data_IF_362572982286
#
_entry.id   IF_362572982286
#
_cell.length_a   1.000
_cell.length_b   1.000
_cell.length_c   1.000
_cell.angle_alpha   90.00
_cell.angle_beta   90.00
_cell.angle_gamma   90.00
#
_symmetry.space_group_name_H-M   'P 1'
#
loop_
_entity.id
_entity.type
_entity.pdbx_description
1 polymer ?
#
# COMPACT_ATOMS: atom_id res chain seq x y z
N UNK A 1 1.02 -6.57 26.55
CA UNK A 1 1.80 -5.54 26.12
C UNK A 1 1.96 -4.34 26.08
N UNK A 2 3.12 -3.58 26.12
CA UNK A 2 3.31 -2.08 26.06
C UNK A 2 2.66 -1.31 25.34
N UNK A 3 2.11 -1.86 24.42
CA UNK A 3 0.82 -1.13 23.46
C UNK A 3 -0.01 -1.74 23.35
N UNK A 4 -1.01 -3.17 23.93
CA UNK A 4 -2.10 -3.40 23.78
C UNK A 4 -3.06 -2.39 23.64
N UNK A 5 -3.14 -1.07 24.00
CA UNK A 5 -4.50 -0.55 23.78
C UNK A 5 -4.38 0.18 22.56
N UNK A 6 -3.53 0.12 21.75
CA UNK A 6 -3.11 1.05 20.26
C UNK A 6 -3.71 0.20 19.32
N UNK A 7 -4.31 -0.98 19.92
CA UNK A 7 -4.67 -2.08 19.06
C UNK A 7 -6.03 -1.64 18.68
N UNK A 8 -6.93 -1.16 19.54
CA UNK A 8 -8.36 -0.76 19.48
C UNK A 8 -8.68 -0.19 18.33
N UNK A 9 -7.25 0.64 18.09
CA UNK A 9 -7.42 2.08 17.06
C UNK A 9 -7.43 1.57 15.86
N UNK A 10 -7.15 0.16 15.85
CA UNK A 10 -7.54 -1.19 14.33
C UNK A 10 -8.78 -1.72 14.37
N UNK A 11 -9.27 -1.62 15.22
CA UNK A 11 -10.76 -2.40 15.79
C UNK A 11 -11.68 -2.55 13.99
N UNK A 12 -11.70 -1.50 13.27
CA UNK A 12 -12.95 -1.53 12.23
C UNK A 12 -11.87 -2.48 11.00
N UNK A 13 -10.57 -2.95 10.74
CA UNK A 13 -10.11 -3.27 9.81
C UNK A 13 -10.31 -5.14 10.73
N UNK A 14 -10.20 -5.27 11.65
CA UNK A 14 -10.48 -6.26 11.59
C UNK A 14 -11.84 -6.71 11.84
N UNK A 15 -12.92 -6.23 11.25
CA UNK A 15 -14.04 -6.75 10.84
C UNK A 15 -14.31 -7.06 9.36
N UNK A 16 -15.12 -8.31 9.65
CA UNK A 16 -15.56 -9.04 8.51
C UNK A 16 -16.03 -8.14 7.55
N UNK A 17 -16.37 -7.12 8.09
CA UNK A 17 -17.90 -6.34 6.93
C UNK A 17 -16.71 -4.95 7.21
N UNK A 18 -15.50 -5.09 7.31
CA UNK A 18 -14.81 -3.68 6.61
C UNK A 18 -14.57 -3.26 5.26
N UNK A 19 -14.66 -4.66 4.46
CA UNK A 19 -14.97 -4.31 3.06
C UNK A 19 -16.37 -3.60 2.81
N UNK A 20 -16.92 -3.42 3.32
CA UNK A 20 -18.52 -3.28 2.67
C UNK A 20 -19.11 -1.73 3.25
N UNK A 21 -17.97 -1.17 4.59
CA UNK A 21 -17.93 -0.22 4.86
C UNK A 21 -18.15 0.74 3.61
N UNK A 22 -19.08 2.02 3.52
CA UNK A 22 -19.43 2.72 2.24
C UNK A 22 -18.38 3.64 1.99
N UNK A 23 -17.69 3.97 0.64
CA UNK A 23 -16.70 4.92 0.59
C UNK A 23 -16.58 6.52 1.26
N UNK A 24 -17.85 6.89 1.78
CA UNK A 24 -18.32 8.14 2.49
C UNK A 24 -17.56 7.96 3.69
N UNK A 25 -17.14 6.82 4.47
CA UNK A 25 -17.03 6.38 5.58
C UNK A 25 -15.60 6.25 5.91
N UNK A 26 -15.22 6.35 4.54
CA UNK A 26 -13.59 6.17 4.52
C UNK A 26 -12.56 7.24 5.23
N UNK A 27 -12.22 7.22 6.09
CA UNK A 27 -11.38 8.92 6.08
C UNK A 27 -9.90 8.51 5.54
N UNK A 28 -9.33 9.64 4.66
CA UNK A 28 -8.29 9.41 3.89
C UNK A 28 -7.28 10.85 4.76
N UNK A 29 -7.48 10.99 6.16
CA UNK A 29 -6.58 12.23 6.93
C UNK A 29 -5.53 11.49 7.19
N UNK A 30 -4.32 12.73 7.28
CA UNK A 30 -3.36 12.65 7.61
C UNK A 30 -3.00 11.54 8.89
N UNK A 31 -3.97 11.08 9.67
CA UNK A 31 -3.62 9.89 10.70
C UNK A 31 -3.07 8.73 10.40
N UNK A 32 -2.17 7.89 10.64
CA UNK A 32 -2.05 6.80 10.52
C UNK A 32 -2.88 5.81 10.36
N UNK A 33 -3.82 5.65 11.04
CA UNK A 33 -4.62 4.53 11.41
C UNK A 33 -5.62 4.93 10.20
N UNK A 34 -6.17 6.10 10.07
CA UNK A 34 -7.08 6.41 8.89
C UNK A 34 -5.97 6.17 7.16
N UNK A 35 -5.08 6.25 6.76
CA UNK A 35 -4.37 6.51 5.67
C UNK A 35 -3.85 4.87 5.81
N UNK A 36 -3.80 4.09 6.63
CA UNK A 36 -3.59 2.28 6.82
C UNK A 36 -4.79 1.89 6.23
N UNK A 37 -6.07 2.24 6.88
CA UNK A 37 -7.22 1.65 6.61
C UNK A 37 -8.37 2.14 5.16
N UNK A 38 -7.88 3.59 4.80
CA UNK A 38 -7.88 3.90 3.36
C UNK A 38 -7.31 3.09 2.37
N UNK A 39 -6.21 2.74 2.34
CA UNK A 39 -5.32 2.14 1.96
C UNK A 39 -5.67 0.27 1.12
N UNK A 40 -5.93 -0.03 2.39
CA UNK A 40 -6.40 -1.65 2.54
C UNK A 40 -8.32 -1.48 2.12
N UNK A 41 -8.49 -0.58 1.96
CA UNK A 41 -9.98 -0.08 1.53
C UNK A 41 -10.37 -0.09 0.15
N UNK A 42 -8.99 0.50 -0.50
CA UNK A 42 -8.95 0.57 -1.71
C UNK A 42 -8.35 -0.65 -1.90
N UNK A 43 -7.83 -1.41 -1.96
CA UNK A 43 -6.91 -2.73 -2.51
C UNK A 43 -8.02 -3.78 -2.44
N UNK A 44 -8.98 -3.74 -1.24
CA UNK A 44 -10.10 -4.13 -0.95
C UNK A 44 -11.24 -4.38 -2.20
N UNK A 45 -11.35 -3.16 -2.57
CA UNK A 45 -13.12 -2.93 -3.09
C UNK A 45 -12.25 -2.63 -4.92
N UNK A 46 -10.88 -2.75 -5.23
CA UNK A 46 -10.66 -2.33 -6.83
C UNK A 46 -10.18 -3.86 -7.50
N UNK A 47 -9.86 -4.24 -8.42
CA UNK A 47 -9.43 -5.40 -9.02
C UNK A 47 -8.33 -5.04 -9.85
N UNK A 48 -7.89 -4.38 -9.80
CA UNK A 48 -6.06 -3.52 -10.74
C UNK A 48 -5.67 -2.79 -9.77
N UNK A 49 -4.12 -2.39 -10.48
CA UNK A 49 -3.05 -1.51 -9.64
C UNK A 49 -3.74 -0.24 -10.05
N UNK A 50 -4.28 -0.13 -11.34
CA UNK A 50 -4.60 1.81 -11.68
C UNK A 50 -6.14 1.85 -10.90
N UNK A 51 -6.96 1.06 -10.92
CA UNK A 51 -8.05 1.11 -9.85
C UNK A 51 -7.51 1.61 -8.65
N UNK A 52 -6.86 0.66 -7.96
CA UNK A 52 -6.57 1.28 -6.64
C UNK A 52 -5.87 2.26 -6.38
N UNK A 53 -5.07 2.48 -7.07
CA UNK A 53 -4.39 4.06 -6.61
C UNK A 53 -5.51 5.10 -6.97
N UNK A 54 -6.01 4.94 -8.12
CA UNK A 54 -6.80 6.49 -8.71
C UNK A 54 -7.77 6.02 -7.75
N UNK A 55 -8.66 4.91 -6.94
CA UNK A 55 -9.15 4.81 -5.89
C UNK A 55 -8.72 5.96 -4.50
N UNK A 56 -7.86 5.36 -4.18
CA UNK A 56 -6.83 6.05 -3.08
C UNK A 56 -6.41 7.65 -2.95
N UNK A 57 -6.27 8.02 -4.48
CA UNK A 57 -6.13 9.39 -4.76
C UNK A 57 -7.80 10.13 -5.06
N UNK A 58 -8.48 9.72 -5.44
CA UNK A 58 -9.95 9.82 -5.24
C UNK A 58 -10.77 10.38 -3.71
N UNK A 59 -9.97 9.26 -2.96
CA UNK A 59 -10.56 9.75 -1.67
C UNK A 59 -9.90 11.09 -1.21
N UNK A 60 -9.16 11.81 -1.99
CA UNK A 60 -8.73 12.89 -1.20
C UNK A 60 -8.46 13.47 -0.07
N UNK A 61 -8.35 14.57 0.70
CA UNK A 61 -7.36 14.82 1.88
C UNK A 61 -5.97 14.49 1.90
N UNK A 62 -5.24 13.35 2.23
CA UNK A 62 -3.85 13.09 2.38
C UNK A 62 -3.85 12.06 1.36
N UNK A 63 -3.83 12.64 0.19
CA UNK A 63 -3.70 11.77 -1.06
C UNK A 63 -2.24 11.29 -1.35
N UNK A 64 -1.25 12.04 -1.24
CA UNK A 64 -0.05 11.16 -1.75
C UNK A 64 0.33 10.13 -0.65
N UNK A 65 -0.01 10.14 0.63
CA UNK A 65 0.48 8.95 1.61
C UNK A 65 -0.74 8.48 1.56
N UNK A 66 -1.55 8.32 1.24
CA UNK A 66 -2.91 6.74 0.96
C UNK A 66 -2.32 6.33 0.03
N UNK A 67 -2.21 7.17 -1.52
CA UNK A 67 -1.65 6.45 -2.54
C UNK A 67 -0.70 5.46 -2.83
N UNK A 68 0.26 6.15 -1.76
CA UNK A 68 2.18 5.77 -1.87
C UNK A 68 2.08 4.33 -1.14
N UNK A 69 0.57 4.43 0.00
CA UNK A 69 0.79 3.18 0.88
C UNK A 69 -0.09 2.06 -0.32
N UNK A 70 -1.34 2.40 -0.94
CA UNK A 70 -2.21 1.69 -1.41
C UNK A 70 -1.09 1.04 -2.45
N UNK A 71 -0.65 2.12 -3.66
CA UNK A 71 0.45 1.43 -4.25
C UNK A 71 1.26 0.38 -4.19
N UNK A 72 2.08 0.80 -3.13
CA UNK A 72 3.25 0.00 -2.33
C UNK A 72 1.76 -1.89 -2.36
N UNK A 73 1.27 -1.51 -1.79
CA UNK A 73 0.04 -3.03 -1.52
C UNK A 73 -0.62 -3.64 -2.79
N UNK A 74 -1.14 -2.73 -3.66
CA UNK A 74 -1.43 -2.93 -4.97
C UNK A 74 -0.15 -3.89 -5.96
N UNK A 75 1.06 -2.97 -5.83
CA UNK A 75 2.25 -3.73 -6.18
C UNK A 75 2.53 -5.08 -5.75
N UNK A 76 2.33 -5.28 -4.56
CA UNK A 76 2.31 -6.66 -3.89
C UNK A 76 1.59 -7.73 -4.99
N UNK A 77 0.11 -7.04 -4.68
CA UNK A 77 -0.83 -7.69 -4.84
C UNK A 77 -1.02 -8.79 -6.26
N UNK A 78 -0.91 -7.17 -7.61
CA UNK A 78 -0.90 -7.63 -8.99
C UNK A 78 0.32 -7.87 -9.62
N UNK A 79 1.68 -7.51 -9.07
CA UNK A 79 3.04 -7.25 -9.33
C UNK A 79 3.24 -6.14 -10.12
N UNK A 80 4.42 -5.73 -10.65
CA UNK A 80 5.27 -4.78 -11.39
C UNK A 80 4.69 -4.72 -12.72
N UNK A 81 4.69 -5.61 -13.31
CA UNK A 81 3.83 -5.86 -14.56
C UNK A 81 2.33 -5.12 -14.95
N UNK A 82 1.54 -5.16 -13.67
CA UNK A 82 0.18 -4.56 -13.37
C UNK A 82 -0.12 -2.91 -13.23
N UNK A 83 1.52 -2.25 -13.53
CA UNK A 83 1.62 -0.56 -13.25
C UNK A 83 1.46 -0.53 -14.67
N UNK A 84 0.49 0.64 -15.27
CA UNK A 84 0.18 1.33 -16.58
C UNK A 84 1.82 1.79 -16.92
N UNK A 85 1.91 1.20 -17.88
CA UNK A 85 3.52 1.44 -18.72
C UNK A 85 3.71 3.13 -18.85
N UNK A 86 2.38 3.78 -19.24
CA UNK A 86 2.23 5.40 -19.08
C UNK A 86 2.81 5.84 -18.09
N UNK A 87 2.42 5.33 -16.66
CA UNK A 87 2.64 6.41 -15.26
C UNK A 87 4.04 5.65 -15.36
N UNK A 88 4.80 4.54 -15.65
CA UNK A 88 5.95 4.38 -15.26
C UNK A 88 6.83 5.25 -16.63
N UNK A 89 6.65 5.42 -17.41
CA UNK A 89 7.34 6.47 -18.49
C UNK A 89 7.06 7.90 -17.98
N UNK A 90 6.69 8.47 -17.11
CA UNK A 90 6.15 9.19 -16.66
C UNK A 90 7.26 9.26 -14.98
N UNK A 91 7.13 8.44 -14.29
CA UNK A 91 7.75 8.41 -12.90
C UNK A 91 9.27 8.62 -13.28
N UNK A 92 9.89 9.89 -12.24
CA UNK A 92 10.59 10.84 -12.10
C UNK A 92 11.55 9.43 -11.41
N UNK A 93 13.00 9.58 -12.05
CA UNK A 93 14.04 8.57 -11.38
C UNK A 93 13.68 6.91 -11.40
N UNK A 94 12.78 6.39 -12.49
CA UNK A 94 12.68 5.11 -12.71
C UNK A 94 13.99 4.19 -12.40
N UNK A 95 14.22 4.49 -13.22
CA UNK A 95 16.03 3.38 -12.92
C UNK A 95 16.53 3.28 -12.17
N UNK A 96 16.55 4.70 -11.33
CA UNK A 96 16.94 4.65 -9.72
C UNK A 96 16.44 4.04 -8.92
N UNK A 97 15.04 4.05 -8.83
CA UNK A 97 13.94 3.28 -7.77
C UNK A 97 14.36 1.63 -8.08
N UNK A 98 14.14 1.09 -9.62
CA UNK A 98 14.49 -0.43 -9.74
C UNK A 98 15.72 -0.78 -9.40
N UNK A 99 16.99 0.15 -9.81
CA UNK A 99 18.22 -0.51 -9.29
C UNK A 99 18.14 -0.46 -7.38
N UNK A 100 17.96 0.72 -7.17
CA UNK A 100 17.69 0.44 -5.37
C UNK A 100 16.75 -1.02 -5.22
N UNK A 101 15.48 -1.32 -5.89
CA UNK A 101 15.05 -2.25 -5.30
C UNK A 101 15.60 -3.52 -5.60
N UNK A 102 16.38 -3.90 -6.74
CA UNK A 102 17.12 -4.85 -6.93
C UNK A 102 18.21 -4.78 -6.11
N UNK A 103 18.97 -4.30 -5.41
CA UNK A 103 20.11 -4.01 -4.48
C UNK A 103 19.24 -4.65 -3.30
N UNK A 104 17.78 -4.24 -2.69
CA UNK A 104 17.35 -4.24 -1.94
C UNK A 104 17.18 -5.86 -1.86
N UNK A 105 16.60 -6.55 -2.45
CA UNK A 105 16.01 -7.92 -3.23
C UNK A 105 17.46 -8.86 -2.96
N UNK A 106 18.46 -8.19 -3.47
CA UNK A 106 19.82 -9.17 -3.48
C UNK A 106 20.18 -9.22 -2.18
N UNK A 107 19.99 -8.61 -1.42
CA UNK A 107 20.59 -8.23 0.12
C UNK A 107 19.50 -9.02 0.94
N UNK A 108 18.43 -8.84 0.74
CA UNK A 108 17.70 -10.05 1.50
C UNK A 108 18.05 -11.54 1.58
N UNK A 109 18.23 -11.85 -0.41
CA UNK A 109 18.69 -13.53 -0.55
C UNK A 109 20.29 -13.80 -0.46
N UNK A 110 21.17 -12.49 -0.37
CA UNK A 110 22.32 -13.36 0.69
C UNK A 110 22.46 -13.29 2.21
N UNK A 111 21.74 -12.54 2.61
CA UNK A 111 21.35 -12.75 4.60
C UNK A 111 20.93 -14.25 4.92
N UNK A 112 19.95 -14.59 4.10
CA UNK A 112 19.18 -15.79 4.19
C UNK A 112 20.32 -17.07 4.02
N UNK A 113 20.96 -17.01 2.91
CA UNK A 113 21.94 -18.04 2.73
C UNK A 113 23.31 -18.27 3.31
N UNK A 114 23.28 -17.04 4.62
CA UNK A 114 24.41 -16.97 5.60
C UNK A 114 24.22 -17.54 6.90
N UNK A 115 22.66 -18.32 6.80
CA UNK A 115 21.90 -19.18 8.51
C UNK A 115 22.04 -20.42 8.33
N UNK A 116 23.20 -21.25 7.48
CA UNK A 116 23.52 -22.39 8.10
C UNK A 116 25.52 -22.51 8.43
N UNK A 117 25.70 -22.10 9.50
CA UNK A 117 26.78 -22.89 10.24
C UNK A 117 26.17 -23.02 12.09
#
# INVERSE_FOLDING_TARGET
PEYAEELDHFSRLRSEDFRKIPREEISSSGYVVSSLEAAIWCLLNTNDYASCVLEAVNLGDDTDTVAAIAGGLAGLAYGYEAIPQDWLNVLLRREYLEDTCHEFSRALVYRGTDKEF
#
